data_IF_935896107372
#
_entry.id   IF_935896107372
#
_cell.length_a   1.000
_cell.length_b   1.000
_cell.length_c   1.000
_cell.angle_alpha   90.00
_cell.angle_beta   90.00
_cell.angle_gamma   90.00
#
_symmetry.space_group_name_H-M   'P 1'
#
loop_
_entity.id
_entity.type
_entity.pdbx_description
1 polymer ?
#
# COMPACT_ATOMS: atom_id res chain seq x y z
N UNK A 1 18.73 9.28 -13.88
CA UNK A 1 17.48 9.80 -14.39
C UNK A 1 17.89 9.14 -15.81
N UNK A 2 16.55 8.27 -15.33
CA UNK A 2 16.24 7.12 -16.59
C UNK A 2 15.97 7.71 -18.02
N UNK A 3 17.57 7.82 -19.11
CA UNK A 3 17.07 7.99 -20.32
C UNK A 3 15.74 7.23 -21.22
N UNK A 4 14.83 7.50 -21.50
CA UNK A 4 14.09 6.80 -22.23
C UNK A 4 14.44 7.14 -23.75
N UNK A 5 15.45 7.38 -24.37
CA UNK A 5 16.12 7.87 -25.54
C UNK A 5 16.56 6.97 -26.19
N UNK A 6 16.65 5.42 -25.88
CA UNK A 6 17.53 5.15 -26.39
C UNK A 6 16.35 3.04 -26.69
N UNK A 7 15.23 3.66 -26.54
CA UNK A 7 14.23 2.83 -27.06
C UNK A 7 14.13 2.74 -28.58
N UNK A 8 14.26 1.80 -29.48
CA UNK A 8 13.79 1.79 -31.00
C UNK A 8 12.35 1.51 -31.68
N UNK A 9 12.41 2.88 -32.05
CA UNK A 9 10.87 3.45 -32.49
C UNK A 9 10.11 2.83 -33.26
N UNK A 10 10.52 1.54 -32.97
CA UNK A 10 9.77 0.17 -33.94
C UNK A 10 8.44 -0.44 -33.38
N UNK A 11 8.35 -0.40 -31.90
CA UNK A 11 7.06 -0.59 -30.89
C UNK A 11 6.18 -0.02 -30.92
N UNK A 12 6.14 1.21 -31.82
CA UNK A 12 4.98 2.67 -31.35
C UNK A 12 3.99 1.65 -31.64
N UNK A 13 3.44 0.72 -32.04
CA UNK A 13 2.28 0.53 -32.52
C UNK A 13 1.28 -1.16 -31.73
N UNK A 14 1.46 -0.75 -30.17
CA UNK A 14 0.92 -1.30 -30.29
C UNK A 14 -0.57 -0.82 -29.55
N UNK A 15 -0.50 0.19 -28.85
CA UNK A 15 -1.46 1.42 -28.68
C UNK A 15 -0.91 2.80 -28.93
N UNK A 16 -2.43 3.29 -30.05
CA UNK A 16 -1.90 4.79 -30.98
C UNK A 16 -1.76 5.78 -29.90
N UNK A 17 -1.42 5.95 -28.86
CA UNK A 17 -1.03 6.94 -28.11
C UNK A 17 0.64 7.73 -28.69
N UNK A 18 -0.02 8.87 -28.89
CA UNK A 18 1.69 10.00 -29.50
C UNK A 18 2.29 9.96 -28.09
N UNK A 19 3.43 9.98 -28.36
CA UNK A 19 4.56 11.11 -27.08
C UNK A 19 4.60 11.44 -26.34
N UNK A 20 3.59 13.02 -26.58
CA UNK A 20 3.06 13.96 -25.91
C UNK A 20 1.97 13.32 -24.72
N UNK A 21 1.14 12.47 -25.45
CA UNK A 21 0.19 11.94 -24.54
C UNK A 21 0.85 11.21 -23.24
N UNK A 22 1.55 10.16 -23.68
CA UNK A 22 2.62 9.85 -23.41
C UNK A 22 3.42 10.23 -21.46
N UNK A 23 3.85 11.21 -21.81
CA UNK A 23 4.41 12.14 -21.17
C UNK A 23 2.99 12.75 -20.28
N UNK A 24 2.61 13.05 -20.34
CA UNK A 24 1.02 14.09 -19.72
C UNK A 24 1.00 12.96 -18.60
N UNK A 25 0.54 11.57 -19.32
CA UNK A 25 -0.23 10.03 -18.23
C UNK A 25 1.17 9.99 -17.49
N UNK A 26 2.59 10.08 -17.54
CA UNK A 26 3.64 9.92 -16.96
C UNK A 26 3.74 10.93 -15.85
N UNK A 27 3.37 12.05 -15.96
CA UNK A 27 3.56 13.39 -15.06
C UNK A 27 2.51 13.06 -14.38
N UNK A 28 0.88 12.61 -14.47
CA UNK A 28 -0.16 12.71 -13.80
C UNK A 28 0.17 11.38 -13.13
N UNK A 29 0.55 10.01 -12.91
CA UNK A 29 0.82 9.27 -12.48
C UNK A 29 1.69 9.36 -11.50
N UNK A 30 3.16 10.08 -11.48
CA UNK A 30 4.25 10.44 -10.66
C UNK A 30 3.62 11.65 -9.95
N UNK A 31 2.43 12.71 -9.75
CA UNK A 31 2.53 13.23 -9.13
C UNK A 31 1.10 12.63 -8.14
N UNK A 32 0.27 11.65 -8.72
CA UNK A 32 -0.70 10.98 -8.19
C UNK A 32 0.03 10.28 -7.13
N UNK A 33 1.06 9.65 -7.56
CA UNK A 33 1.94 8.52 -6.78
C UNK A 33 2.76 9.25 -5.66
N UNK A 34 3.12 10.33 -5.71
CA UNK A 34 4.27 11.44 -4.90
C UNK A 34 3.06 11.97 -4.19
N UNK A 35 1.78 12.20 -4.36
CA UNK A 35 0.55 12.83 -2.90
C UNK A 35 0.29 11.33 -2.43
N UNK A 36 0.49 10.30 -2.74
CA UNK A 36 -0.21 9.17 -1.82
C UNK A 36 1.49 8.92 -1.04
N UNK A 37 2.23 8.94 -1.69
CA UNK A 37 3.17 8.81 -0.46
C UNK A 37 4.01 9.69 0.57
N UNK A 38 2.92 10.55 0.16
CA UNK A 38 3.62 12.14 1.37
C UNK A 38 3.14 11.55 2.75
N UNK A 39 1.81 10.78 2.82
CA UNK A 39 1.37 10.39 4.01
C UNK A 39 1.78 9.14 4.57
N UNK A 40 2.84 8.50 3.83
CA UNK A 40 3.45 6.91 4.29
C UNK A 40 4.90 6.90 4.38
N UNK A 41 5.65 8.33 3.92
CA UNK A 41 6.83 8.46 3.74
C UNK A 41 7.55 7.71 4.31
N UNK A 42 7.13 7.58 5.99
CA UNK A 42 8.35 6.99 7.63
C UNK A 42 7.90 5.46 7.37
N UNK A 43 7.09 4.86 6.15
CA UNK A 43 6.92 3.13 5.82
C UNK A 43 8.88 3.09 4.93
N UNK A 44 9.20 4.32 4.39
CA UNK A 44 10.53 4.14 3.43
C UNK A 44 11.28 4.84 3.52
N UNK A 45 11.52 5.31 5.00
CA UNK A 45 12.38 5.69 5.41
C UNK A 45 13.36 5.08 5.93
N UNK A 46 15.07 4.76 6.63
CA UNK A 46 15.75 4.32 7.35
C UNK A 46 14.89 3.44 8.81
N UNK A 47 15.30 2.30 8.90
CA UNK A 47 14.10 1.69 10.02
C UNK A 47 13.26 1.06 9.84
N UNK A 48 12.42 2.01 8.78
CA UNK A 48 11.08 2.04 8.34
C UNK A 48 10.40 2.20 9.46
N UNK A 49 9.95 3.23 10.63
CA UNK A 49 9.92 3.82 12.19
C UNK A 49 7.84 3.55 11.66
N UNK A 50 7.96 4.13 11.06
CA UNK A 50 6.01 4.20 10.21
C UNK A 50 5.53 2.35 9.75
N UNK A 51 6.13 1.53 9.38
CA UNK A 51 6.01 0.25 9.81
C UNK A 51 5.73 -0.35 11.13
N UNK A 52 6.55 -0.15 11.80
CA UNK A 52 6.85 -0.45 12.91
C UNK A 52 5.67 -0.17 14.07
N UNK A 53 5.62 1.24 13.60
CA UNK A 53 4.25 2.27 14.40
C UNK A 53 2.61 1.47 14.14
N UNK A 54 3.15 0.99 12.75
CA UNK A 54 1.30 0.57 12.06
C UNK A 54 1.14 -0.55 12.96
N UNK A 55 2.39 -1.49 12.69
CA UNK A 55 2.15 -3.21 13.69
C UNK A 55 2.15 -2.67 15.01
N UNK A 56 2.24 -2.07 15.87
CA UNK A 56 2.16 -1.90 17.10
C UNK A 56 0.76 -1.38 16.90
N UNK A 57 0.52 -1.03 16.47
CA UNK A 57 -1.29 -0.37 16.48
C UNK A 57 -2.40 -1.32 16.25
N UNK A 58 -2.02 -2.29 15.25
CA UNK A 58 -2.72 -3.32 14.59
C UNK A 58 -2.74 -4.54 15.72
N UNK A 59 -1.55 -4.53 16.51
CA UNK A 59 -1.66 -5.66 18.04
C UNK A 59 -2.59 -4.92 18.84
N UNK A 60 -2.37 -3.86 18.99
CA UNK A 60 -3.20 -2.97 20.03
C UNK A 60 -4.59 -3.04 19.90
N UNK A 61 -5.15 -2.99 18.33
CA UNK A 61 -6.28 -3.31 17.87
C UNK A 61 -6.82 -4.24 18.06
N UNK A 62 -6.59 -5.24 17.66
CA UNK A 62 -6.87 -6.75 17.34
C UNK A 62 -6.95 -7.31 19.18
N UNK A 63 -6.54 -6.51 20.12
CA UNK A 63 -6.00 -6.68 21.41
C UNK A 63 -7.47 -6.84 22.10
N UNK A 64 -7.75 -5.33 21.61
CA UNK A 64 -9.11 -4.60 22.04
C UNK A 64 -10.76 -5.04 21.13
N UNK A 65 -10.54 -5.09 19.97
CA UNK A 65 -11.41 -6.01 19.25
C UNK A 65 -11.82 -7.43 19.24
N UNK A 66 -10.75 -7.94 19.34
CA UNK A 66 -10.97 -9.35 19.13
C UNK A 66 -9.74 -10.12 20.12
N UNK A 67 -9.83 -10.47 21.87
CA UNK A 67 -8.93 -10.78 22.08
C UNK A 67 -8.60 -12.33 22.02
N UNK A 68 -9.90 -12.84 21.60
CA UNK A 68 -9.73 -14.35 21.40
C UNK A 68 -8.79 -15.16 20.59
N UNK A 69 -8.68 -13.64 19.07
CA UNK A 69 -7.59 -14.04 18.29
C UNK A 69 -6.50 -13.84 18.52
N UNK A 70 -6.66 -12.45 19.58
CA UNK A 70 -5.02 -12.27 19.93
C UNK A 70 -4.31 -13.25 20.46
N UNK A 71 -4.91 -14.09 21.67
CA UNK A 71 -4.68 -14.91 22.39
C UNK A 71 -4.10 -16.23 21.79
N UNK A 72 -5.10 -16.48 20.55
CA UNK A 72 -4.98 -17.40 19.64
C UNK A 72 -3.25 -17.45 19.34
N UNK A 73 -3.39 -16.01 18.43
CA UNK A 73 -2.03 -15.82 17.90
C UNK A 73 -0.77 -16.44 18.69
N UNK A 74 -0.80 -15.47 19.86
CA UNK A 74 -0.09 -15.89 21.32
C UNK A 74 0.16 -17.30 21.19
N UNK A 75 -0.74 -17.85 21.30
CA UNK A 75 -0.47 -19.27 21.91
C UNK A 75 0.60 -19.98 20.89
N UNK A 76 -0.11 -19.67 19.02
CA UNK A 76 0.85 -20.37 18.19
C UNK A 76 1.99 -19.67 17.72
N UNK A 77 2.66 -18.66 18.82
CA UNK A 77 4.42 -17.99 18.62
C UNK A 77 3.80 -16.90 17.55
N UNK A 78 2.84 -16.76 17.09
CA UNK A 78 2.80 -16.21 15.53
C UNK A 78 2.84 -14.60 16.10
N UNK A 79 4.53 -13.92 15.27
CA UNK A 79 4.17 -12.38 15.19
C UNK A 79 3.76 -11.95 14.53
N UNK A 80 3.11 -10.58 15.15
CA UNK A 80 2.55 -10.04 13.53
C UNK A 80 3.23 -9.32 12.26
N UNK A 81 4.45 -8.74 13.24
CA UNK A 81 5.52 -9.05 12.21
C UNK A 81 5.32 -9.31 11.07
N UNK A 82 5.34 -10.89 10.91
CA UNK A 82 5.68 -12.00 10.21
C UNK A 82 4.89 -12.21 9.01
N UNK A 83 3.45 -11.22 9.44
CA UNK A 83 2.62 -11.50 8.22
C UNK A 83 2.55 -9.75 7.99
N UNK A 84 2.31 -9.18 8.63
CA UNK A 84 1.82 -7.44 8.36
C UNK A 84 2.89 -6.42 8.16
N UNK A 85 4.08 -6.77 7.63
CA UNK A 85 5.18 -6.25 7.33
C UNK A 85 5.13 -5.87 6.05
N UNK A 86 4.56 -7.25 4.96
CA UNK A 86 4.24 -7.05 3.42
C UNK A 86 2.86 -6.53 3.37
N UNK A 87 2.20 -6.68 4.04
CA UNK A 87 1.10 -5.34 4.13
C UNK A 87 1.19 -4.02 4.15
N UNK A 88 1.93 -3.96 4.86
CA UNK A 88 1.99 -2.34 5.22
C UNK A 88 3.44 -2.12 3.62
N UNK A 89 4.31 -2.45 3.66
CA UNK A 89 5.15 -2.70 2.57
C UNK A 89 4.56 -2.37 1.46
N UNK A 90 4.05 -2.96 1.12
CA UNK A 90 3.15 -3.14 -0.08
C UNK A 90 1.47 -2.46 -0.33
N UNK A 91 1.27 -1.70 0.35
CA UNK A 91 -0.23 -1.32 0.62
C UNK A 91 -1.07 -1.95 0.40
N UNK A 92 -1.04 -3.24 0.48
CA UNK A 92 -1.88 -4.30 0.48
C UNK A 92 -2.24 -4.88 -1.11
N UNK A 93 -1.54 -4.42 -2.22
CA UNK A 93 -1.66 -4.59 -3.28
C UNK A 93 -1.30 -6.27 -3.58
N UNK A 94 -0.78 -6.78 -2.94
CA UNK A 94 -0.49 -8.55 -2.98
C UNK A 94 -1.60 -9.94 -2.74
N UNK A 95 -2.42 -8.50 -1.99
CA UNK A 95 -3.33 -9.55 -1.23
C UNK A 95 -4.83 -9.24 -1.97
N UNK A 96 -5.12 -8.03 -2.24
CA UNK A 96 -6.61 -7.41 -3.33
C UNK A 96 -6.52 -7.59 -4.97
N UNK A 97 -7.34 -7.78 -5.05
CA UNK A 97 -7.82 -7.30 -6.79
C UNK A 97 -7.45 -5.73 -7.22
N UNK A 98 -6.83 -5.63 -8.34
CA UNK A 98 -6.72 -4.23 -8.80
C UNK A 98 -7.76 -3.01 -8.21
N UNK A 99 -9.16 -3.63 -8.55
CA UNK A 99 -10.26 -2.84 -8.81
C UNK A 99 -10.38 -2.29 -7.24
N UNK A 100 -10.19 -2.96 -6.18
CA UNK A 100 -10.39 -2.89 -4.87
C UNK A 100 -9.15 -2.45 -4.70
N UNK A 101 -8.13 -2.08 -4.71
CA UNK A 101 -6.64 -1.39 -4.40
C UNK A 101 -7.18 0.26 -5.22
N UNK A 102 -7.68 0.16 -6.24
CA UNK A 102 -7.69 1.05 -6.46
C UNK A 102 -8.76 2.47 -5.78
N UNK A 103 -9.81 1.46 -5.73
CA UNK A 103 -10.91 2.40 -4.78
C UNK A 103 -10.01 2.21 -3.35
N UNK A 104 -9.40 1.52 -2.47
CA UNK A 104 -8.77 1.74 -1.61
C UNK A 104 -8.10 3.09 -1.55
N UNK A 105 -7.19 2.97 -2.26
CA UNK A 105 -6.29 4.27 -2.57
C UNK A 105 -6.56 5.32 -2.76
N UNK A 106 -8.44 5.65 -3.57
CA UNK A 106 -9.05 6.59 -3.55
C UNK A 106 -9.42 6.97 -2.45
N UNK A 107 -9.50 6.49 -1.91
CA UNK A 107 -9.74 6.28 -0.10
C UNK A 107 -8.56 7.31 0.73
N UNK A 108 -7.36 6.55 0.10
CA UNK A 108 -6.22 7.36 1.08
C UNK A 108 -6.13 8.61 0.86
N UNK A 109 -6.35 8.92 -0.84
CA UNK A 109 -5.93 10.21 -1.12
C UNK A 109 -6.61 11.25 -0.77
N UNK A 110 -8.32 10.73 0.08
CA UNK A 110 -9.59 11.77 0.42
C UNK A 110 -9.64 11.62 1.88
N UNK A 111 -8.82 10.85 2.69
CA UNK A 111 -8.81 10.69 4.12
C UNK A 111 -7.73 10.24 4.81
N UNK A 112 -7.04 11.05 5.67
CA UNK A 112 -6.16 10.68 6.79
C UNK A 112 -6.59 9.28 7.68
N UNK A 113 -7.54 9.37 7.85
CA UNK A 113 -8.35 8.48 8.46
C UNK A 113 -8.01 6.47 8.51
N UNK A 114 -7.09 6.44 7.44
CA UNK A 114 -7.32 5.64 6.73
C UNK A 114 -6.21 4.33 7.53
N UNK A 115 -5.31 4.57 8.49
CA UNK A 115 -4.87 3.39 9.37
C UNK A 115 -6.81 1.95 9.83
N UNK A 116 -6.98 3.13 10.59
CA UNK A 116 -8.58 2.33 10.85
C UNK A 116 -9.16 1.58 10.22
N UNK A 117 -9.12 2.40 8.93
CA UNK A 117 -10.24 0.96 7.32
C UNK A 117 -8.74 0.26 7.33
N UNK A 118 -7.73 -0.03 7.15
CA UNK A 118 -7.25 -1.07 6.50
C UNK A 118 -6.82 -1.81 7.90
N UNK A 119 -7.07 -1.26 8.70
CA UNK A 119 -6.95 -2.15 10.56
C UNK A 119 -8.29 -2.99 10.07
N UNK A 120 -9.41 -2.29 9.97
CA UNK A 120 -10.69 -3.17 9.84
C UNK A 120 -10.73 -3.95 8.48
N UNK A 121 -10.02 -3.92 7.35
CA UNK A 121 -10.16 -4.53 6.54
C UNK A 121 -9.17 -6.03 6.86
N UNK A 122 -8.21 -5.88 7.42
CA UNK A 122 -7.47 -6.73 8.18
C UNK A 122 -8.46 -7.99 9.23
N UNK A 123 -9.00 -6.91 9.99
CA UNK A 123 -9.63 -7.87 10.72
C UNK A 123 -10.76 -8.57 10.22
N UNK A 124 -11.37 -8.26 9.16
CA UNK A 124 -12.63 -8.40 8.26
C UNK A 124 -12.08 -9.79 7.07
N UNK A 125 -10.27 -10.12 7.15
CA UNK A 125 -9.54 -11.22 6.49
C UNK A 125 -9.15 -11.56 6.92
N UNK A 126 -9.09 -11.73 8.52
CA UNK A 126 -8.98 -12.60 9.96
C UNK A 126 -9.94 -13.03 9.80
N UNK A 127 -11.32 -13.09 10.14
CA UNK A 127 -12.41 -13.66 10.50
C UNK A 127 -13.38 -14.52 8.99
#
# INVERSE_FOLDING_TARGET
MLKFDDLPASRSSEAGYKLEQLAEIEADVFWCISRLLDTIQDNYTFAQPGIQNNIAMLTSLTERLDADLHQHFLAQNLEYLQFSFRWMNNLLIRELPLRCIIRLWDTYLVSFLLLLLLLLLLLLLLL
#
